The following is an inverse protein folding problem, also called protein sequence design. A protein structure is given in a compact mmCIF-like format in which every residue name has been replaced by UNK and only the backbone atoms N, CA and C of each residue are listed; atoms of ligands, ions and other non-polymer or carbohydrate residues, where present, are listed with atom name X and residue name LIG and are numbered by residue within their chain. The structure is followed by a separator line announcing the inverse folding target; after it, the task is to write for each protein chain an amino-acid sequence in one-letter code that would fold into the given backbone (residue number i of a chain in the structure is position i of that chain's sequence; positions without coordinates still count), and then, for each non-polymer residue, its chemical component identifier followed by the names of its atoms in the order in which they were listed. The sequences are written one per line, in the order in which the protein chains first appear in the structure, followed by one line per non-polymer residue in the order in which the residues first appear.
data_IF_987158261943
#
_entry.id   IF_987158261943
#
_cell.length_a   1.000
_cell.length_b   1.000
_cell.length_c   1.000
_cell.angle_alpha   90.00
_cell.angle_beta   90.00
_cell.angle_gamma   90.00
#
_symmetry.space_group_name_H-M   'P 1'
#
loop_
_entity.id
_entity.type
_entity.pdbx_description
1 polymer ?
#
# COMPACT_ATOMS: atom_id res chain seq x y z
N UNK A 1 11.93 -13.02 16.94
CA UNK A 1 12.50 -11.82 16.40
C UNK A 1 11.90 -11.28 15.10
N UNK A 2 11.75 -10.01 15.01
CA UNK A 2 11.31 -9.52 13.50
C UNK A 2 11.29 -9.95 12.89
N UNK A 3 10.26 -9.80 11.81
CA UNK A 3 9.85 -10.72 10.41
C UNK A 3 11.14 -10.16 9.22
N UNK A 4 11.19 -8.66 9.57
CA UNK A 4 12.55 -8.94 8.35
C UNK A 4 13.79 -9.41 8.33
N UNK A 5 14.11 -9.52 10.05
CA UNK A 5 15.49 -10.43 10.66
C UNK A 5 15.75 -11.74 9.72
N UNK A 6 14.35 -12.24 9.82
CA UNK A 6 14.27 -13.83 9.33
C UNK A 6 14.11 -14.20 8.11
N UNK A 7 13.63 -12.77 7.16
CA UNK A 7 13.18 -12.44 5.76
C UNK A 7 11.37 -13.83 5.90
N UNK A 8 10.82 -13.29 6.91
CA UNK A 8 9.36 -13.92 6.95
C UNK A 8 8.52 -13.11 6.36
N UNK A 9 7.41 -13.50 6.14
CA UNK A 9 6.04 -12.85 5.91
C UNK A 9 5.02 -12.83 7.88
N UNK A 10 5.57 -13.95 8.73
CA UNK A 10 4.94 -14.07 9.96
C UNK A 10 5.85 -14.10 10.69
N UNK A 11 5.90 -13.82 12.04
CA UNK A 11 5.96 -14.61 12.73
C UNK A 11 5.42 -15.41 14.06
N UNK A 12 5.88 -15.34 15.30
CA UNK A 12 5.10 -16.59 15.80
C UNK A 12 3.76 -15.24 16.26
N UNK A 13 3.76 -14.26 16.35
CA UNK A 13 2.80 -13.11 16.66
C UNK A 13 1.72 -13.44 15.81
N UNK A 14 2.26 -13.91 14.85
CA UNK A 14 1.50 -14.24 12.87
C UNK A 14 1.95 -12.96 12.43
N UNK A 15 0.57 -13.04 11.55
CA UNK A 15 0.55 -11.81 10.67
C UNK A 15 0.17 -10.03 11.48
N UNK A 16 1.09 -9.36 11.05
CA UNK A 16 1.32 -8.30 11.77
C UNK A 16 0.22 -6.84 10.75
N UNK A 17 -0.10 -7.26 9.65
CA UNK A 17 -1.32 -6.55 9.01
C UNK A 17 -2.47 -6.78 9.26
N UNK A 18 -2.51 -7.89 9.91
CA UNK A 18 -3.99 -8.41 10.84
C UNK A 18 -4.29 -8.64 12.08
N UNK A 19 -3.79 -7.02 12.69
CA UNK A 19 -3.73 -6.55 13.93
C UNK A 19 -4.32 -5.20 14.33
N UNK A 20 -4.96 -4.77 13.49
CA UNK A 20 -5.45 -3.52 13.19
C UNK A 20 -6.80 -3.44 13.31
N UNK A 21 -7.57 -3.80 14.61
CA UNK A 21 -9.23 -3.72 13.97
C UNK A 21 -9.64 -2.24 13.67
N UNK A 22 -10.46 -1.96 13.12
CA UNK A 22 -11.31 -0.63 13.57
C UNK A 22 -12.10 -0.75 14.72
N UNK A 23 -12.34 0.22 15.23
CA UNK A 23 -13.13 1.07 16.61
C UNK A 23 -12.54 -0.20 17.66
N UNK A 24 -11.22 -0.39 17.65
CA UNK A 24 -10.93 -0.90 18.97
C UNK A 24 -8.88 -1.21 19.26
N UNK A 25 -8.51 -1.16 19.92
CA UNK A 25 -7.10 -1.54 20.11
C UNK A 25 -6.41 -2.21 19.43
N UNK A 26 -5.22 -2.15 19.00
CA UNK A 26 -4.22 -3.42 17.93
C UNK A 26 -4.37 -4.26 19.06
N UNK A 27 -3.93 -5.57 18.36
CA UNK A 27 -3.97 -6.77 19.21
C UNK A 27 -3.02 -7.21 19.77
N UNK A 28 -1.58 -6.93 19.25
CA UNK A 28 -0.40 -6.99 19.36
C UNK A 28 0.52 -5.77 20.20
N UNK A 29 1.56 -6.09 20.52
CA UNK A 29 2.22 -4.78 21.44
C UNK A 29 2.62 -3.91 20.18
N UNK A 30 3.39 -4.31 19.29
CA UNK A 30 4.30 -3.83 17.97
C UNK A 30 3.19 -2.84 17.56
N UNK A 31 1.97 -3.92 17.07
CA UNK A 31 0.73 -2.98 16.13
C UNK A 31 0.54 -1.92 17.02
N UNK A 32 -0.09 -2.02 18.18
CA UNK A 32 -0.02 -1.01 19.11
C UNK A 32 0.93 0.08 19.50
N UNK A 33 2.28 0.08 18.96
CA UNK A 33 3.50 1.12 19.48
C UNK A 33 3.17 1.64 17.67
N UNK A 34 2.69 1.07 16.93
CA UNK A 34 2.76 1.91 15.24
C UNK A 34 1.65 2.55 15.18
N UNK A 35 0.55 2.49 15.66
CA UNK A 35 -0.75 3.05 15.44
C UNK A 35 -0.10 4.10 16.33
N UNK A 36 -0.23 4.23 17.83
CA UNK A 36 0.17 5.10 19.06
C UNK A 36 0.71 6.14 18.37
N UNK A 37 2.15 6.07 17.18
CA UNK A 37 3.23 6.32 16.36
C UNK A 37 2.64 7.47 15.06
N UNK A 38 1.67 6.72 14.66
CA UNK A 38 0.39 6.85 13.69
C UNK A 38 -0.33 8.23 13.81
N UNK A 39 -1.25 7.82 15.31
CA UNK A 39 -2.21 8.69 16.28
C UNK A 39 -0.98 10.13 16.63
N UNK A 40 0.14 9.85 17.08
CA UNK A 40 0.78 10.83 17.79
C UNK A 40 1.48 12.39 16.84
N UNK A 41 1.56 11.69 15.75
CA UNK A 41 2.28 12.38 14.46
C UNK A 41 1.08 13.32 13.46
N UNK A 42 0.00 12.60 13.89
CA UNK A 42 -1.29 13.62 13.14
C UNK A 42 -1.18 13.31 11.58
N UNK A 43 -0.80 12.56 10.82
CA UNK A 43 -0.72 12.45 9.34
C UNK A 43 -1.83 12.81 8.40
N UNK A 44 -1.35 13.66 7.63
CA UNK A 44 -2.69 13.92 6.42
C UNK A 44 -2.89 12.66 5.59
N UNK A 45 -1.66 12.39 5.46
CA UNK A 45 -1.79 11.19 4.47
C UNK A 45 -1.44 9.81 4.76
N UNK A 46 -1.62 8.46 5.22
CA UNK A 46 -0.81 7.56 5.15
C UNK A 46 -0.68 6.61 3.67
N UNK A 47 0.58 6.16 3.35
CA UNK A 47 0.93 5.28 2.00
C UNK A 47 1.32 3.78 3.13
N UNK A 48 1.20 2.71 2.76
CA UNK A 48 1.56 1.61 3.01
C UNK A 48 2.08 0.80 2.27
N UNK A 49 3.13 0.34 1.73
CA UNK A 49 3.87 -0.27 0.62
C UNK A 49 4.09 -1.88 1.02
N UNK A 50 3.69 -2.48 0.07
CA UNK A 50 3.62 -4.16 -0.08
C UNK A 50 4.30 -4.58 -1.50
N UNK A 51 4.25 -6.09 -1.51
CA UNK A 51 4.70 -6.55 -2.47
C UNK A 51 3.80 -7.92 -2.41
N UNK A 52 3.51 -8.67 -3.70
CA UNK A 52 2.81 -9.47 -3.97
C UNK A 52 3.23 -10.32 -4.96
N UNK A 53 2.98 -11.69 -4.76
CA UNK A 53 3.69 -13.46 -5.53
C UNK A 53 3.10 -12.61 -7.39
N UNK A 54 2.28 -12.02 -7.30
CA UNK A 54 1.08 -11.97 -8.08
C UNK A 54 0.63 -10.99 -8.59
N UNK A 55 -0.41 -10.52 -9.49
CA UNK A 55 -0.98 -9.43 -10.24
C UNK A 55 -1.75 -9.05 -10.60
N UNK A 56 -3.03 -8.18 -9.86
CA UNK A 56 -4.45 -8.03 -9.74
C UNK A 56 -4.83 -8.08 -10.98
N UNK A 57 -6.22 -8.77 -11.20
CA UNK A 57 -7.06 -9.09 -12.12
C UNK A 57 -6.67 -9.77 -13.23
N UNK A 58 -5.18 -10.41 -13.11
CA UNK A 58 -4.65 -11.33 -14.45
C UNK A 58 -4.37 -12.58 -13.38
N UNK A 59 -4.00 -12.64 -12.11
CA UNK A 59 -3.60 -14.13 -12.32
C UNK A 59 -4.39 -14.60 -10.23
N UNK A 60 -5.49 -13.08 -9.87
CA UNK A 60 -6.17 -13.59 -8.45
C UNK A 60 -5.12 -12.92 -7.54
N UNK A 61 -4.02 -12.70 -7.56
CA UNK A 61 -3.51 -11.83 -6.35
C UNK A 61 -3.98 -10.70 -6.80
N UNK A 62 -2.43 -9.16 -6.04
CA UNK A 62 -3.16 -7.96 -5.90
C UNK A 62 -1.82 -7.33 -6.11
N UNK A 63 -0.68 -7.92 -6.83
CA UNK A 63 0.16 -6.97 -7.35
C UNK A 63 0.12 -6.53 -8.10
N UNK A 64 0.77 -4.86 -8.77
CA UNK A 64 0.14 -3.77 -9.38
C UNK A 64 -0.82 -3.23 -9.32
N UNK A 65 -1.08 -3.20 -8.15
CA UNK A 65 -2.38 -2.22 -7.71
C UNK A 65 -1.89 -0.98 -6.33
N UNK A 66 -2.93 0.36 -6.67
CA UNK A 66 -3.16 0.79 -5.91
C UNK A 66 -4.60 0.90 -5.02
N UNK A 67 -4.96 0.43 -3.63
CA UNK A 67 -5.81 0.36 -3.48
C UNK A 67 -6.04 1.48 -2.09
N UNK A 68 -7.16 2.44 -2.65
CA UNK A 68 -7.20 3.80 -2.10
C UNK A 68 -8.28 3.46 -0.81
N UNK A 69 -8.25 4.61 0.49
CA UNK A 69 -8.84 4.97 1.35
C UNK A 69 -10.14 5.83 0.43
N UNK A 70 -11.25 5.38 1.26
CA UNK A 70 -12.62 6.17 0.40
C UNK A 70 -12.07 7.99 0.68
N UNK A 71 -11.26 8.66 1.44
CA UNK A 71 -11.21 10.10 0.84
C UNK A 71 -10.80 10.55 -0.23
N UNK A 72 -9.72 9.66 -0.70
CA UNK A 72 -9.39 10.30 -1.85
C UNK A 72 -9.10 8.83 -3.27
N UNK A 73 -9.88 8.76 -3.18
CA UNK A 73 -10.05 7.51 -4.55
C UNK A 73 -9.02 8.09 -5.83
N UNK A 74 -9.64 8.91 -6.31
CA UNK A 74 -9.04 9.42 -7.79
C UNK A 74 -7.50 9.62 -7.50
N UNK A 75 -6.96 10.06 -6.26
CA UNK A 75 -5.44 9.93 -5.93
C UNK A 75 -5.06 8.65 -7.04
N UNK A 76 -4.71 7.62 -6.37
CA UNK A 76 -4.56 6.66 -6.58
C UNK A 76 -5.41 5.97 -8.15
N UNK A 77 -6.40 6.37 -9.08
CA UNK A 77 -6.34 6.06 -10.26
C UNK A 77 -4.95 7.17 -11.04
N UNK A 78 -5.14 8.86 -10.27
CA UNK A 78 -3.93 9.16 -11.23
C UNK A 78 -2.93 8.56 -11.04
N UNK A 79 -2.38 8.43 -9.97
CA UNK A 79 -0.74 7.68 -9.64
C UNK A 79 -0.65 6.53 -10.48
N UNK A 80 -1.83 5.58 -10.44
CA UNK A 80 -1.45 4.67 -11.48
C UNK A 80 -1.47 4.93 -12.51
N UNK A 81 -2.29 5.90 -13.51
CA UNK A 81 -2.40 6.40 -15.15
C UNK A 81 -0.55 6.98 -14.85
N UNK A 82 -0.03 7.63 -14.37
CA UNK A 82 1.46 8.32 -14.07
C UNK A 82 2.10 7.02 -14.06
N UNK A 83 2.50 5.83 -12.94
CA UNK A 83 3.50 5.30 -13.17
C UNK A 83 3.45 4.52 -14.55
N UNK A 84 2.07 4.00 -14.94
CA UNK A 84 1.75 3.34 -16.13
C UNK A 84 2.37 3.96 -17.68
N UNK A 85 2.58 5.17 -17.36
CA UNK A 85 3.22 5.98 -18.90
C UNK A 85 4.41 6.43 -18.70
N UNK A 86 5.11 6.65 -17.30
CA UNK A 86 6.29 7.19 -17.49
C UNK A 86 7.10 6.14 -17.16
N UNK A 87 6.66 4.79 -16.76
CA UNK A 87 7.95 3.84 -15.63
C UNK A 87 7.80 2.64 -16.61
N UNK A 88 6.42 2.56 -16.63
CA UNK A 88 6.64 0.46 -17.27
C UNK A 88 6.69 0.44 -18.81
N UNK A 89 7.57 -0.18 -19.47
CA UNK A 89 7.47 -0.09 -20.51
C UNK A 89 6.82 -1.09 -20.95
N UNK A 90 6.22 -1.10 -22.22
CA UNK A 90 5.55 -2.12 -22.46
C UNK A 90 6.30 -2.79 -23.87
N UNK A 91 7.46 -2.65 -24.25
CA UNK A 91 8.18 -3.30 -25.02
C UNK A 91 9.02 -4.51 -24.14
N UNK A 92 8.87 -4.71 -22.50
CA UNK A 92 9.30 -5.10 -22.19
C UNK A 92 8.63 -5.78 -21.13
N UNK A 93 7.48 -5.44 -20.53
CA UNK A 93 6.78 -6.11 -19.79
C UNK A 93 4.78 -5.77 -20.47
N UNK A 94 4.41 -6.76 -20.62
CA UNK A 94 3.19 -7.08 -20.68
C UNK A 94 1.86 -6.02 -20.58
N UNK A 95 1.08 -5.25 -20.95
CA UNK A 95 0.32 -4.77 -20.08
C UNK A 95 -0.88 -5.01 -19.10
N UNK A 96 -1.13 -6.37 -18.70
CA UNK A 96 -1.19 -7.00 -17.49
C UNK A 96 -0.22 -6.27 -16.28
N UNK A 97 1.23 -5.69 -16.48
CA UNK A 97 2.02 -5.21 -15.56
C UNK A 97 1.47 -3.63 -15.26
N UNK A 98 0.61 -3.33 -16.10
CA UNK A 98 0.14 -1.48 -15.60
C UNK A 98 -0.28 -1.83 -14.27
N UNK A 99 -0.50 -0.73 -13.25
CA UNK A 99 -0.98 -0.74 -12.20
C UNK A 99 -2.24 -0.38 -12.27
N UNK A 100 -3.30 -0.84 -11.60
CA UNK A 100 -4.81 -0.67 -11.69
C UNK A 100 -4.98 -0.24 -10.24
N UNK A 101 -6.15 0.75 -10.04
CA UNK A 101 -6.66 0.95 -8.98
C UNK A 101 -7.41 0.17 -8.64
N UNK A 102 -7.64 -0.61 -7.28
CA UNK A 102 -8.19 -1.36 -6.96
C UNK A 102 -9.42 -0.53 -5.81
N UNK A 103 -10.40 -2.13 -5.40
CA UNK A 103 -11.40 -1.26 -4.67
C UNK A 103 -11.08 -0.47 -3.28
N UNK A 104 -11.94 0.25 -2.70
CA UNK A 104 -11.94 1.63 -1.64
C UNK A 104 -11.73 0.38 -0.73
N UNK A 105 -10.79 0.94 0.63
CA UNK A 105 -10.67 0.43 1.64
C UNK A 105 -11.48 0.95 2.56
N UNK A 106 -12.59 0.86 3.45
CA UNK A 106 -13.79 1.57 3.87
C UNK A 106 -13.64 1.10 5.78
N UNK A 107 -12.30 0.74 6.43
CA UNK A 107 -12.38 -0.28 7.44
C UNK A 107 -12.85 -1.41 7.90
N UNK A 108 -13.77 -1.96 6.82
CA UNK A 108 -14.15 -3.16 7.23
C UNK A 108 -12.97 -4.24 7.48
N UNK A 109 -11.96 -4.37 7.23
CA UNK A 109 -10.56 -5.45 7.42
C UNK A 109 -9.90 -4.78 8.63
N UNK A 110 -9.25 -5.88 9.91
CA UNK A 110 -8.16 -5.53 10.83
C UNK A 110 -6.83 -5.14 10.05
N UNK A 111 -6.95 -4.38 9.05
CA UNK A 111 -5.42 -4.07 7.90
C UNK A 111 -4.73 -2.51 8.84
N UNK A 112 -3.71 -2.47 8.69
CA UNK A 112 -3.45 -1.09 8.83
C UNK A 112 -4.26 0.20 8.27
N UNK A 113 -4.10 0.23 6.86
CA UNK A 113 -4.80 1.07 5.98
C UNK A 113 -6.03 1.47 6.02
N UNK A 114 -6.67 -0.15 6.40
CA UNK A 114 -8.37 0.04 6.67
C UNK A 114 -8.37 0.82 8.01
N UNK A 115 -7.95 0.65 9.41
CA UNK A 115 -8.22 1.26 10.30
C UNK A 115 -7.64 3.04 10.41
N UNK A 116 -6.95 2.96 9.26
CA UNK A 116 -6.67 4.94 9.11
C UNK A 116 -8.15 5.80 9.12
N UNK A 117 -8.49 4.66 7.85
CA UNK A 117 -9.56 5.52 7.05
C UNK A 117 -11.42 4.93 7.97
N UNK A 118 -11.35 3.68 8.77
CA UNK A 118 -12.13 3.63 9.69
C UNK A 118 -12.54 4.18 10.75
N UNK A 119 -11.02 4.30 11.58
CA UNK A 119 -11.29 5.56 12.67
C UNK A 119 -11.01 6.95 12.69
N UNK A 120 -9.66 6.73 11.63
CA UNK A 120 -9.56 8.50 11.34
C UNK A 120 -10.17 9.45 10.23
N UNK A 121 -10.93 8.66 9.49
CA UNK A 121 -10.86 9.23 7.99
C UNK A 121 -9.80 9.85 7.27
N UNK A 122 -8.73 9.45 7.61
CA UNK A 122 -7.57 9.90 6.84
C UNK A 122 -7.56 9.21 5.14
N UNK A 123 -7.09 10.29 4.45
CA UNK A 123 -6.19 9.59 2.91
C UNK A 123 -5.35 8.78 3.37
N UNK A 124 -5.57 7.18 2.40
CA UNK A 124 -4.39 6.38 2.68
C UNK A 124 -4.56 5.32 1.69
N UNK A 125 -3.53 5.09 1.39
CA UNK A 125 -3.23 4.25 0.48
C UNK A 125 -2.29 2.63 0.44
N UNK A 126 -2.58 1.62 0.00
CA UNK A 126 -2.00 0.49 -0.17
C UNK A 126 -1.98 -0.29 -1.35
N UNK A 127 -0.08 0.63 -1.70
CA UNK A 127 0.44 0.37 -2.77
C UNK A 127 1.25 -1.50 -2.50
N UNK A 128 0.75 -1.78 -3.85
CA UNK A 128 1.16 -3.72 -3.92
C UNK A 128 2.02 -3.51 -5.50
N UNK A 129 3.08 -3.45 -5.38
CA UNK A 129 4.07 -4.33 -6.60
C UNK A 129 4.05 -5.64 -7.13
N UNK A 130 4.30 -5.53 -7.61
CA UNK A 130 4.53 -7.39 -8.03
C UNK A 130 5.86 -8.04 -7.90
N UNK A 131 6.50 -9.10 -7.55
CA UNK A 131 7.48 -10.21 -7.71
C UNK A 131 7.81 -10.76 -9.09
N UNK A 132 6.63 -11.01 -9.70
CA UNK A 132 6.17 -11.74 -10.69
C UNK A 132 7.24 -11.33 -11.59
N UNK A 133 8.14 -11.76 -12.41
CA UNK A 133 8.60 -11.96 -13.36
C UNK A 133 9.36 -10.40 -13.46
N UNK A 134 9.68 -9.85 -12.52
CA UNK A 134 10.14 -8.21 -12.19
C UNK A 134 11.90 -8.56 -11.53
N UNK A 135 12.34 -7.42 -12.10
CA UNK A 135 13.45 -7.22 -10.99
C UNK A 135 12.97 -6.68 -9.63
N UNK A 136 14.03 -6.50 -8.68
CA UNK A 136 13.78 -5.74 -7.43
C UNK A 136 14.29 -4.29 -7.87
N UNK A 137 14.85 -4.01 -8.70
CA UNK A 137 15.12 -2.49 -8.95
C UNK A 137 13.62 -1.91 -9.50
N UNK A 138 12.95 -2.71 -10.48
CA UNK A 138 11.80 -2.17 -11.76
C UNK A 138 10.45 -2.34 -10.07
N UNK A 139 10.63 -3.24 -9.34
CA UNK A 139 9.33 -3.09 -8.38
C UNK A 139 9.90 -2.22 -7.31
N UNK A 140 11.13 -2.00 -7.21
CA UNK A 140 11.33 -0.56 -6.53
C UNK A 140 11.19 0.82 -7.09
N UNK A 141 11.40 0.77 -8.11
CA UNK A 141 11.53 1.97 -9.14
C UNK A 141 9.91 2.19 -9.39
N UNK A 142 9.13 1.26 -9.57
CA UNK A 142 7.79 1.38 -9.74
C UNK A 142 7.34 2.09 -8.15
N UNK A 143 7.35 1.50 -6.98
CA UNK A 143 6.47 1.88 -5.98
C UNK A 143 7.35 2.96 -5.49
N UNK A 144 7.86 3.33 -5.59
CA UNK A 144 8.43 4.97 -5.21
C UNK A 144 7.94 5.88 -6.13
N UNK A 145 7.69 5.49 -7.26
CA UNK A 145 7.48 6.49 -8.30
C UNK A 145 5.58 6.97 -7.81
N UNK A 146 4.96 5.20 -7.51
CA UNK A 146 3.44 5.43 -6.96
C UNK A 146 3.44 6.64 -5.64
N UNK A 147 4.36 5.74 -4.65
CA UNK A 147 3.88 6.74 -3.38
C UNK A 147 4.61 8.09 -3.55
N UNK A 148 5.49 8.54 -4.42
CA UNK A 148 6.02 9.80 -4.87
C UNK A 148 4.59 10.60 -5.18
N UNK A 149 4.17 10.08 -6.13
CA UNK A 149 2.98 10.76 -7.10
C UNK A 149 1.50 10.66 -5.97
N UNK A 150 1.67 9.94 -5.07
CA UNK A 150 0.08 10.06 -4.09
C UNK A 150 0.60 11.43 -3.18
N UNK A 151 2.14 10.97 -2.77
CA UNK A 151 2.37 12.41 -1.63
C UNK A 151 2.71 13.49 -2.35
N UNK A 152 3.04 13.70 -3.21
CA UNK A 152 2.79 14.98 -4.62
C UNK A 152 1.18 15.28 -4.23
N UNK A 153 0.18 14.65 -4.81
CA UNK A 153 -1.09 15.05 -5.02
C UNK A 153 -1.52 15.72 -3.20
N UNK A 154 -0.85 15.26 -2.51
CA UNK A 154 -1.25 15.57 -1.23
C UNK A 154 -0.27 16.76 -0.59
N UNK A 155 0.43 17.08 -1.81
CA UNK A 155 1.09 18.83 -1.32
C UNK A 155 2.21 18.05 -0.72
N UNK A 156 2.77 17.20 -0.12
CA UNK A 156 3.60 16.85 0.74
C UNK A 156 5.06 16.70 -0.30
N UNK A 157 5.25 17.36 -1.29
CA UNK A 157 6.42 17.23 -2.23
C UNK A 157 6.21 18.53 -2.90
N UNK A 158 7.28 19.59 -2.39
CA UNK A 158 7.07 20.95 -3.35
C UNK A 158 8.42 20.12 -3.97
N UNK A 159 8.57 20.36 -5.32
CA UNK A 159 9.72 19.93 -5.85
C UNK A 159 10.54 21.52 -5.67
#
# INVERSE_FOLDING_TARGET
MPAISIGARYTEDGDLNRQFPTGANPTSRLARALWDELQSHDPDVVVDLHSSSGIYKYDGKVGQAVFPTRATPMNAVNACDYVNEQYIDLSEYPSHYDFDCGNSLDGSRPLFIHKAYGDLHLPGYLVETTRKGTTLEDAVTWEVAVARDLLWQHGVYHG
#
